data_IF_211562522841
#
_entry.id   IF_211562522841
#
_cell.length_a   1.000
_cell.length_b   1.000
_cell.length_c   1.000
_cell.angle_alpha   90.00
_cell.angle_beta   90.00
_cell.angle_gamma   90.00
#
_symmetry.space_group_name_H-M   'P 1'
#
loop_
_entity.id
_entity.type
_entity.pdbx_description
1 polymer ?
#
# COMPACT_ATOMS: atom_id res chain seq x y z
N UNK A 1 61.85 22.02 -19.16
CA UNK A 1 62.43 23.03 -18.58
C UNK A 1 60.52 23.02 -17.67
N UNK A 2 60.74 22.43 -15.98
CA UNK A 2 61.02 22.86 -15.33
C UNK A 2 59.76 23.15 -14.59
N UNK A 3 59.09 22.77 -13.69
CA UNK A 3 59.67 21.91 -12.63
C UNK A 3 58.31 21.55 -11.17
N UNK A 4 58.09 20.70 -10.58
CA UNK A 4 57.89 20.74 -9.14
C UNK A 4 56.75 21.53 -8.46
N UNK A 5 55.91 20.76 -8.02
CA UNK A 5 55.75 20.30 -6.73
C UNK A 5 55.60 20.47 -5.45
N UNK A 6 54.79 20.62 -4.94
CA UNK A 6 54.29 20.55 -3.16
C UNK A 6 53.11 20.41 -3.13
N UNK A 7 52.46 19.24 -2.45
CA UNK A 7 52.92 18.86 -1.21
C UNK A 7 52.33 19.76 0.17
N UNK A 8 51.51 19.81 0.93
CA UNK A 8 50.76 20.24 1.92
C UNK A 8 49.87 19.33 2.32
N UNK A 9 49.77 18.16 2.27
CA UNK A 9 48.07 17.30 3.37
C UNK A 9 48.73 18.09 4.59
N UNK A 10 47.99 18.16 5.71
CA UNK A 10 48.11 18.80 7.34
C UNK A 10 46.71 19.06 7.49
N UNK A 11 45.51 18.28 8.43
CA UNK A 11 46.05 16.91 9.16
C UNK A 11 44.71 16.55 9.52
N UNK A 12 44.58 15.07 9.29
CA UNK A 12 43.78 14.36 10.17
C UNK A 12 44.03 14.44 11.84
N UNK A 13 42.91 15.43 12.58
CA UNK A 13 42.77 14.94 13.99
C UNK A 13 41.55 14.69 14.16
N UNK A 14 40.98 13.36 14.30
CA UNK A 14 39.55 12.92 14.89
C UNK A 14 39.63 13.11 16.46
N UNK A 15 38.64 13.98 16.42
CA UNK A 15 38.32 13.92 17.85
C UNK A 15 36.60 13.52 18.12
N UNK A 16 36.18 12.87 19.26
CA UNK A 16 35.27 11.96 19.21
C UNK A 16 34.81 13.04 20.57
N UNK A 17 33.47 12.38 20.43
CA UNK A 17 32.59 12.74 22.10
C UNK A 17 31.89 13.96 22.42
N UNK A 18 30.86 13.75 21.40
CA UNK A 18 29.79 14.55 22.08
C UNK A 18 28.53 14.29 21.56
N UNK A 19 27.93 13.15 22.14
CA UNK A 19 26.60 12.54 21.01
C UNK A 19 25.60 13.11 22.38
N UNK A 20 25.30 14.63 22.60
CA UNK A 20 24.26 15.25 22.99
C UNK A 20 23.63 15.51 21.80
N UNK A 21 22.22 15.92 21.61
CA UNK A 21 21.49 16.67 20.18
C UNK A 21 22.10 18.01 20.58
N UNK A 22 22.76 18.34 20.07
CA UNK A 22 23.47 20.08 20.04
C UNK A 22 22.54 20.35 19.11
N UNK A 23 21.48 21.41 20.00
CA UNK A 23 20.77 22.18 19.69
C UNK A 23 21.45 23.12 18.19
N UNK A 24 20.69 22.72 17.48
CA UNK A 24 21.08 23.04 15.72
C UNK A 24 20.97 24.84 15.79
N UNK A 25 21.82 25.27 16.31
CA UNK A 25 21.88 26.83 16.19
C UNK A 25 21.83 27.14 15.17
N UNK A 26 20.20 27.46 14.27
CA UNK A 26 20.15 27.38 12.75
C UNK A 26 20.30 29.15 12.56
N UNK A 27 21.43 29.73 11.96
CA UNK A 27 21.52 31.02 11.83
C UNK A 27 20.48 31.60 10.93
N UNK A 28 20.59 33.08 10.75
CA UNK A 28 19.67 33.83 9.62
C UNK A 28 20.43 33.08 8.18
N UNK A 29 21.59 33.29 8.46
CA UNK A 29 22.67 32.76 6.95
C UNK A 29 21.91 30.90 6.61
N UNK A 30 21.56 30.26 7.81
CA UNK A 30 21.20 28.86 7.54
C UNK A 30 19.85 28.40 6.85
N UNK A 31 19.04 29.64 7.41
CA UNK A 31 17.72 29.78 7.41
C UNK A 31 17.64 30.22 5.62
N UNK A 32 18.56 30.84 5.30
CA UNK A 32 18.86 31.96 3.59
C UNK A 32 18.93 30.65 3.05
N UNK A 33 19.90 29.78 3.22
CA UNK A 33 20.53 28.58 2.58
C UNK A 33 19.61 27.65 2.34
N UNK A 34 18.54 27.26 3.08
CA UNK A 34 17.38 26.43 3.37
C UNK A 34 16.48 27.18 2.48
N UNK A 35 16.15 27.99 2.52
CA UNK A 35 15.19 28.98 1.84
C UNK A 35 15.29 28.97 -0.01
N UNK A 36 16.77 29.06 -0.33
CA UNK A 36 17.18 28.93 -1.94
C UNK A 36 17.19 27.57 -2.13
N UNK A 37 17.58 26.41 -1.04
CA UNK A 37 17.38 24.97 -1.57
C UNK A 37 16.01 24.58 -1.91
N UNK A 38 15.06 25.31 -1.05
CA UNK A 38 13.72 25.24 -1.30
C UNK A 38 13.18 25.85 -2.95
N UNK A 39 13.81 27.01 -2.94
CA UNK A 39 13.43 27.83 -3.99
C UNK A 39 13.75 26.92 -6.02
N UNK A 40 15.05 26.52 -5.38
CA UNK A 40 15.66 25.47 -6.38
C UNK A 40 14.96 24.73 -6.56
N UNK A 41 14.48 23.54 -5.69
CA UNK A 41 13.42 22.67 -5.35
C UNK A 41 12.26 22.65 -6.36
N UNK A 42 11.63 23.46 -5.66
CA UNK A 42 10.54 24.09 -6.27
C UNK A 42 10.43 24.38 -7.85
N UNK A 43 11.53 25.78 -8.68
CA UNK A 43 11.89 25.28 -9.39
C UNK A 43 11.76 24.21 -10.37
N UNK A 44 12.88 23.43 -9.83
CA UNK A 44 12.93 21.94 -10.57
C UNK A 44 12.07 21.05 -10.94
N UNK A 45 10.90 21.73 -9.77
CA UNK A 45 9.39 20.58 -10.03
C UNK A 45 8.87 21.06 -10.56
N UNK A 46 8.58 22.85 -10.75
CA UNK A 46 7.63 23.02 -11.34
C UNK A 46 8.57 23.09 -13.22
N UNK A 47 9.82 22.99 -13.65
CA UNK A 47 10.21 22.85 -14.74
C UNK A 47 10.16 21.26 -15.22
N UNK A 48 9.96 20.19 -14.13
CA UNK A 48 9.80 19.14 -14.73
C UNK A 48 8.01 18.86 -14.93
N UNK A 49 7.19 19.09 -13.56
CA UNK A 49 6.14 18.90 -14.23
C UNK A 49 5.74 19.78 -15.51
N UNK A 50 6.35 20.50 -15.96
CA UNK A 50 5.93 21.43 -17.43
C UNK A 50 6.30 21.11 -18.66
N UNK A 51 7.42 20.07 -18.39
CA UNK A 51 8.58 19.09 -19.14
C UNK A 51 7.51 17.89 -19.61
N UNK A 52 7.18 17.26 -18.24
CA UNK A 52 6.24 16.27 -18.40
C UNK A 52 4.71 17.01 -18.16
N UNK A 53 4.30 17.60 -19.03
CA UNK A 53 2.76 17.56 -19.05
C UNK A 53 1.99 16.48 -19.53
N UNK A 54 1.32 16.19 -18.46
CA UNK A 54 0.27 14.77 -18.46
C UNK A 54 -0.54 14.92 -20.14
N UNK A 55 0.05 14.02 -20.74
CA UNK A 55 0.06 14.38 -22.21
C UNK A 55 -1.01 13.47 -22.17
N UNK A 56 -1.76 13.52 -23.90
CA UNK A 56 -2.83 12.60 -24.35
C UNK A 56 -2.25 10.95 -24.73
N UNK A 57 -1.07 10.83 -24.61
CA UNK A 57 -0.42 9.66 -24.67
C UNK A 57 -0.77 8.70 -23.24
N UNK A 58 0.02 10.15 -21.90
CA UNK A 58 0.25 8.85 -20.88
C UNK A 58 -1.13 8.53 -20.45
N UNK A 59 -2.68 9.44 -20.76
CA UNK A 59 -3.62 9.33 -20.71
C UNK A 59 -4.10 7.71 -21.58
N UNK A 60 -3.61 7.61 -22.69
CA UNK A 60 -4.08 6.20 -23.61
C UNK A 60 -3.20 5.37 -23.16
N UNK A 61 -2.09 5.10 -22.55
CA UNK A 61 -0.67 4.60 -21.40
C UNK A 61 -1.43 4.13 -20.55
N UNK A 62 -2.46 4.96 -19.84
CA UNK A 62 -2.94 4.73 -18.27
C UNK A 62 -4.61 3.85 -18.74
N UNK A 63 -5.08 4.28 -20.02
CA UNK A 63 -6.64 4.02 -20.05
C UNK A 63 -6.45 2.18 -21.02
N UNK A 64 -4.90 1.76 -21.10
CA UNK A 64 -4.75 0.62 -21.85
C UNK A 64 -4.24 -0.31 -20.66
N UNK A 65 -3.58 0.74 -19.79
CA UNK A 65 -3.09 -0.18 -18.63
C UNK A 65 -4.36 -0.69 -17.56
N UNK A 66 -5.33 -0.07 -17.74
CA UNK A 66 -6.54 0.02 -17.13
C UNK A 66 -7.51 -0.73 -17.42
N UNK A 67 -7.76 -1.01 -18.97
CA UNK A 67 -8.04 -2.39 -19.87
C UNK A 67 -7.77 -3.37 -20.21
N UNK A 68 -6.28 -3.58 -19.92
CA UNK A 68 -5.72 -4.72 -19.38
C UNK A 68 -5.34 -5.59 -18.60
N UNK A 69 -5.94 -5.09 -17.52
CA UNK A 69 -6.19 -5.92 -16.16
C UNK A 69 -7.59 -6.76 -16.08
N UNK A 70 -7.10 -8.00 -16.90
CA UNK A 70 -8.11 -8.58 -16.61
C UNK A 70 -6.73 -9.49 -15.60
N UNK A 71 -7.77 -9.82 -14.19
CA UNK A 71 -7.38 -10.32 -12.87
C UNK A 71 -8.30 -11.83 -13.45
N UNK A 72 -7.99 -12.81 -12.76
CA UNK A 72 -8.69 -14.03 -12.70
C UNK A 72 -10.00 -13.42 -11.54
N UNK A 73 -11.29 -14.41 -11.31
CA UNK A 73 -12.14 -13.65 -10.84
C UNK A 73 -11.76 -14.36 -9.10
N UNK A 74 -11.69 -13.84 -7.92
CA UNK A 74 -11.16 -14.31 -7.43
C UNK A 74 -11.96 -15.60 -6.41
N UNK A 75 -11.58 -16.60 -5.94
CA UNK A 75 -12.15 -17.96 -5.13
C UNK A 75 -12.94 -17.14 -4.38
N UNK A 76 -13.70 -16.35 -4.11
CA UNK A 76 -14.65 -15.92 -2.99
C UNK A 76 -15.34 -15.14 -3.67
N UNK A 77 -15.27 -14.40 -4.78
CA UNK A 77 -16.05 -14.34 -6.17
C UNK A 77 -16.75 -15.07 -6.71
N UNK A 78 -16.06 -16.32 -7.16
CA UNK A 78 -16.45 -17.35 -7.47
C UNK A 78 -17.74 -18.09 -6.69
N UNK A 79 -17.06 -18.30 -5.45
CA UNK A 79 -17.89 -18.96 -4.40
C UNK A 79 -19.15 -18.28 -4.53
N UNK A 80 -19.55 -16.55 -4.55
CA UNK A 80 -20.77 -15.99 -3.96
C UNK A 80 -21.71 -16.17 -5.51
N UNK A 81 -20.95 -16.30 -6.73
CA UNK A 81 -21.62 -16.31 -7.89
C UNK A 81 -22.31 -18.00 -7.05
N UNK A 82 -21.63 -19.18 -6.87
CA UNK A 82 -21.95 -20.47 -7.09
C UNK A 82 -23.47 -20.09 -5.57
N UNK A 83 -23.18 -19.19 -4.06
CA UNK A 83 -23.77 -19.35 -3.60
C UNK A 83 -25.30 -18.84 -3.65
N UNK A 84 -25.29 -17.65 -4.69
CA UNK A 84 -26.36 -17.53 -5.23
C UNK A 84 -27.91 -18.80 -5.72
N UNK A 85 -26.95 -19.53 -6.25
CA UNK A 85 -27.88 -20.83 -6.73
C UNK A 85 -27.90 -22.01 -5.40
N UNK A 86 -27.46 -21.94 -4.73
CA UNK A 86 -26.99 -23.17 -4.02
C UNK A 86 -28.50 -23.16 -2.60
N UNK A 87 -29.14 -22.38 -2.26
CA UNK A 87 -30.58 -22.30 -1.73
C UNK A 87 -31.16 -21.52 -2.29
N UNK A 88 -32.83 -21.26 -2.13
CA UNK A 88 -33.73 -20.22 -2.06
C UNK A 88 -33.92 -19.68 -0.69
N UNK A 89 -33.35 -20.34 0.42
CA UNK A 89 -33.57 -19.98 1.77
C UNK A 89 -32.73 -18.95 2.13
N UNK A 90 -33.20 -17.06 2.49
CA UNK A 90 -33.06 -15.88 2.62
C UNK A 90 -31.90 -16.66 3.62
N UNK A 91 -31.87 -16.78 4.87
CA UNK A 91 -31.25 -16.90 6.43
C UNK A 91 -29.89 -17.53 5.89
N UNK A 92 -30.20 -18.78 5.16
CA UNK A 92 -29.13 -19.56 4.47
C UNK A 92 -28.08 -18.95 3.32
N UNK A 93 -28.84 -18.11 2.59
CA UNK A 93 -28.04 -17.42 1.67
C UNK A 93 -27.30 -15.85 2.58
N UNK A 94 -27.87 -15.58 3.49
CA UNK A 94 -26.74 -14.72 4.26
C UNK A 94 -25.85 -15.31 5.39
N UNK A 95 -26.00 -16.22 5.60
CA UNK A 95 -25.36 -17.46 6.43
C UNK A 95 -23.90 -17.64 5.29
N UNK A 96 -24.31 -18.23 4.01
CA UNK A 96 -22.99 -18.56 2.80
C UNK A 96 -22.26 -17.83 2.88
N UNK A 97 -22.62 -15.98 2.62
CA UNK A 97 -22.01 -14.82 2.23
C UNK A 97 -20.75 -14.61 3.27
N UNK A 98 -21.68 -14.90 4.70
CA UNK A 98 -21.14 -14.60 5.75
C UNK A 98 -19.46 -15.42 6.13
N UNK A 99 -19.86 -17.09 5.83
CA UNK A 99 -19.05 -18.25 5.51
C UNK A 99 -17.92 -17.88 4.40
N UNK A 100 -18.10 -17.17 3.21
CA UNK A 100 -17.28 -17.11 2.29
C UNK A 100 -16.57 -15.84 2.70
N UNK A 101 -16.49 -14.95 3.05
CA UNK A 101 -16.29 -13.43 3.49
C UNK A 101 -14.94 -14.46 5.00
N UNK A 102 -15.62 -14.75 5.28
CA UNK A 102 -14.74 -15.56 6.64
C UNK A 102 -13.64 -17.09 6.16
N UNK A 103 -13.55 -16.99 5.08
CA UNK A 103 -12.43 -18.16 4.29
C UNK A 103 -10.92 -17.36 4.35
N UNK A 104 -10.37 -17.91 4.53
CA UNK A 104 -8.91 -18.01 4.71
C UNK A 104 -8.52 -18.17 2.67
N UNK A 105 -7.26 -17.55 2.48
CA UNK A 105 -6.53 -17.95 0.92
C UNK A 105 -6.82 -19.45 0.83
N UNK A 106 -6.47 -20.58 1.84
CA UNK A 106 -6.28 -21.96 1.77
C UNK A 106 -7.74 -22.17 1.47
N UNK A 107 -9.02 -22.44 1.66
CA UNK A 107 -10.22 -21.99 2.20
C UNK A 107 -10.64 -22.76 3.06
N UNK A 108 -10.51 -22.37 4.63
CA UNK A 108 -10.41 -22.35 6.11
C UNK A 108 -11.34 -21.60 6.47
N UNK A 109 -12.43 -21.69 7.45
CA UNK A 109 -12.76 -20.61 8.45
C UNK A 109 -11.25 -20.50 9.45
N UNK A 110 -11.60 -19.19 9.56
CA UNK A 110 -10.44 -18.87 10.80
C UNK A 110 -11.32 -18.47 12.16
N UNK A 111 -13.05 -18.64 12.34
CA UNK A 111 -13.32 -19.04 13.83
C UNK A 111 -14.64 -20.32 13.34
N UNK A 112 -14.45 -20.66 14.67
CA UNK A 112 -15.94 -21.59 14.87
C UNK A 112 -17.36 -21.49 14.33
N UNK A 113 -17.78 -22.35 13.73
CA UNK A 113 -19.45 -21.88 13.00
C UNK A 113 -20.10 -21.09 14.47
N UNK A 114 -19.65 -21.87 15.29
CA UNK A 114 -20.60 -21.07 16.60
C UNK A 114 -20.50 -19.36 16.95
N UNK A 115 -19.39 -18.84 16.76
CA UNK A 115 -18.81 -17.59 17.16
C UNK A 115 -19.21 -16.85 15.87
N UNK A 116 -19.30 -17.70 14.77
CA UNK A 116 -19.67 -16.66 13.38
C UNK A 116 -21.50 -16.40 13.36
N UNK A 117 -21.99 -17.60 13.73
CA UNK A 117 -23.06 -17.68 14.12
C UNK A 117 -23.66 -16.38 15.47
N UNK A 118 -23.05 -16.19 16.38
CA UNK A 118 -22.69 -15.44 17.41
C UNK A 118 -22.64 -14.15 17.43
N UNK A 119 -21.79 -13.70 16.41
CA UNK A 119 -21.31 -12.82 15.73
C UNK A 119 -21.71 -12.07 15.22
N UNK A 120 -22.41 -12.47 13.93
CA UNK A 120 -23.74 -12.57 13.06
C UNK A 120 -24.92 -12.27 13.39
N UNK A 121 -25.43 -12.57 14.41
CA UNK A 121 -27.03 -12.84 14.96
C UNK A 121 -27.47 -13.47 13.62
N UNK A 122 -27.07 -14.29 13.21
CA UNK A 122 -27.74 -15.41 12.31
C UNK A 122 -28.19 -16.75 13.05
N UNK A 123 -28.84 -17.70 12.80
CA UNK A 123 -29.39 -19.14 13.28
C UNK A 123 -28.22 -20.36 13.14
N UNK A 124 -27.89 -20.60 14.11
CA UNK A 124 -27.11 -21.86 14.20
C UNK A 124 -27.44 -23.01 13.35
N UNK A 125 -28.80 -23.05 13.57
CA UNK A 125 -29.36 -24.27 12.02
C UNK A 125 -29.23 -23.42 10.63
N UNK A 126 -29.14 -22.31 10.16
CA UNK A 126 -28.67 -21.41 9.10
C UNK A 126 -26.69 -21.68 8.93
N UNK A 127 -26.55 -21.68 9.82
CA UNK A 127 -24.75 -21.15 9.15
C UNK A 127 -24.34 -22.67 9.18
N UNK A 128 -24.91 -23.90 10.38
CA UNK A 128 -24.79 -25.27 9.78
C UNK A 128 -25.10 -25.55 8.26
N UNK A 129 -26.34 -25.24 8.12
CA UNK A 129 -26.50 -25.68 6.43
C UNK A 129 -26.26 -25.09 5.10
N UNK A 130 -25.86 -23.37 5.93
CA UNK A 130 -24.37 -22.94 4.86
C UNK A 130 -23.08 -24.04 4.72
N UNK A 131 -22.46 -23.80 5.76
CA UNK A 131 -21.73 -24.64 5.80
C UNK A 131 -21.67 -25.78 5.04
N UNK A 132 -22.84 -26.71 5.15
CA UNK A 132 -22.85 -27.79 4.30
C UNK A 132 -23.24 -27.79 2.83
N UNK A 133 -23.22 -26.84 2.46
CA UNK A 133 -23.90 -26.27 1.15
C UNK A 133 -22.08 -26.04 0.18
N UNK A 134 -21.51 -25.75 1.17
CA UNK A 134 -19.92 -25.09 1.11
C UNK A 134 -18.90 -26.49 0.75
N UNK A 135 -19.36 -27.15 1.30
CA UNK A 135 -18.20 -28.94 1.01
C UNK A 135 -18.68 -29.95 0.96
#
# INVERSE_FOLDING_TARGET
MTGESVSALSSAEADGEDESPRELNVGEDDFEALRRMKEDWDESYYEEMRSQGYTQEDEERRQHWLESVTGEVSLSEHLLEQARTASDDLEVQEALKLLISSLDERGFLDDDLSTIALRSGQSYEAVVNAHTLLL
#
